data_IF_921635034417
#
_entry.id   IF_921635034417
#
_cell.length_a   1.000
_cell.length_b   1.000
_cell.length_c   1.000
_cell.angle_alpha   90.00
_cell.angle_beta   90.00
_cell.angle_gamma   90.00
#
_symmetry.space_group_name_H-M   'P 1'
#
loop_
_entity.id
_entity.type
_entity.pdbx_description
1 polymer ?
#
# COMPACT_ATOMS: atom_id res chain seq x y z
N UNK A 1 -29.28 -3.34 10.11
CA UNK A 1 -28.12 -4.02 9.91
C UNK A 1 -27.67 -3.23 8.52
N UNK A 2 -26.93 -1.79 8.51
CA UNK A 2 -26.34 -1.60 7.53
C UNK A 2 -25.65 -2.23 6.75
N UNK A 3 -25.56 -2.77 5.51
CA UNK A 3 -24.77 -3.35 4.71
C UNK A 3 -23.92 -2.84 3.32
N UNK A 4 -23.08 -1.54 3.29
CA UNK A 4 -22.46 -0.80 2.44
C UNK A 4 -21.81 0.27 3.23
N UNK A 5 -20.70 0.56 2.94
CA UNK A 5 -19.40 0.39 2.55
C UNK A 5 -18.50 0.32 3.47
N UNK A 6 -17.23 -0.26 3.52
CA UNK A 6 -16.34 0.56 2.94
C UNK A 6 -15.28 1.25 1.68
N UNK A 7 -15.60 1.90 1.04
CA UNK A 7 -13.99 2.46 0.61
C UNK A 7 -13.13 2.86 1.87
N UNK A 8 -11.94 2.42 1.40
CA UNK A 8 -11.27 2.55 2.54
C UNK A 8 -11.21 4.12 2.89
N UNK A 9 -10.65 4.71 4.31
CA UNK A 9 -11.04 5.84 4.84
C UNK A 9 -10.44 6.52 4.02
N UNK A 10 -9.87 7.06 2.84
CA UNK A 10 -8.61 7.91 2.31
C UNK A 10 -8.98 8.98 2.65
N UNK A 11 -10.76 9.62 2.60
CA UNK A 11 -11.01 10.67 3.25
C UNK A 11 -9.98 10.91 4.55
N UNK A 12 -10.38 9.73 5.55
CA UNK A 12 -10.33 10.26 6.94
C UNK A 12 -9.26 9.86 7.11
N UNK A 13 -8.16 9.06 6.23
CA UNK A 13 -6.88 9.10 6.69
C UNK A 13 -6.13 10.38 6.27
N UNK A 14 -6.51 10.66 5.06
CA UNK A 14 -5.49 11.78 4.21
C UNK A 14 -6.13 12.87 5.86
N UNK A 15 -7.14 13.55 6.34
CA UNK A 15 -7.58 13.96 6.95
C UNK A 15 -6.81 14.12 8.27
N UNK A 16 -6.55 13.24 8.99
CA UNK A 16 -5.98 12.54 9.65
C UNK A 16 -4.56 13.25 9.49
N UNK A 17 -4.07 12.96 8.30
CA UNK A 17 -2.63 13.01 8.32
C UNK A 17 -2.64 14.60 8.02
N UNK A 18 -3.38 15.06 7.20
CA UNK A 18 -3.59 16.73 7.32
C UNK A 18 -3.33 16.97 8.97
N UNK A 19 -4.50 16.64 9.77
CA UNK A 19 -4.48 16.64 11.15
C UNK A 19 -2.89 16.99 11.90
N UNK A 20 -2.88 15.81 11.38
CA UNK A 20 -1.00 15.83 12.48
C UNK A 20 -0.04 16.71 11.75
N UNK A 21 -0.11 16.80 10.71
CA UNK A 21 0.55 18.07 10.07
C UNK A 21 0.35 19.14 10.49
N UNK A 22 -0.44 19.66 10.26
CA UNK A 22 -1.22 20.83 11.14
C UNK A 22 -0.84 20.77 12.48
N UNK A 23 -0.83 19.88 13.41
CA UNK A 23 -0.15 19.93 14.86
C UNK A 23 1.38 20.03 14.62
N UNK A 24 1.68 19.14 14.15
CA UNK A 24 3.34 19.86 14.03
C UNK A 24 3.84 20.38 14.30
N UNK A 25 3.24 21.22 12.91
CA UNK A 25 4.01 22.66 12.64
C UNK A 25 3.95 23.60 13.33
N UNK A 26 2.93 24.06 14.68
CA UNK A 26 2.85 24.82 15.65
C UNK A 26 3.72 24.35 16.44
N UNK A 27 4.53 23.10 16.46
CA UNK A 27 5.38 22.94 17.87
C UNK A 27 6.81 23.68 17.56
N UNK A 28 7.11 23.55 19.24
CA UNK A 28 8.52 24.65 19.59
C UNK A 28 9.33 23.72 18.75
N UNK A 29 10.40 23.98 18.04
CA UNK A 29 11.54 23.62 17.54
C UNK A 29 12.22 22.57 18.03
N UNK A 30 12.27 22.65 19.58
CA UNK A 30 13.37 22.34 20.20
C UNK A 30 12.45 20.54 20.35
N UNK A 31 11.24 20.63 20.26
CA UNK A 31 10.47 19.46 20.96
C UNK A 31 10.56 18.45 19.58
N UNK A 32 10.55 19.45 18.40
CA UNK A 32 10.44 18.50 16.83
C UNK A 32 11.56 17.68 16.79
N UNK A 33 12.93 19.06 17.40
CA UNK A 33 14.15 18.43 17.30
C UNK A 33 14.40 16.85 17.88
N UNK A 34 13.85 16.79 19.45
CA UNK A 34 14.27 15.90 20.26
C UNK A 34 13.47 14.97 19.63
N UNK A 35 11.91 14.67 19.19
CA UNK A 35 11.54 14.17 18.62
C UNK A 35 11.98 13.21 17.40
N UNK A 36 12.26 14.27 16.66
CA UNK A 36 13.45 14.03 15.76
C UNK A 36 14.86 12.99 15.79
N UNK A 37 15.18 13.35 16.92
CA UNK A 37 16.50 12.69 17.57
C UNK A 37 16.26 10.97 17.77
N UNK A 38 14.60 10.54 18.17
CA UNK A 38 14.27 9.52 18.70
C UNK A 38 13.97 8.76 17.52
N UNK A 39 12.96 9.19 16.33
CA UNK A 39 12.49 9.11 15.32
C UNK A 39 13.70 8.34 14.45
N UNK A 40 14.30 9.15 13.91
CA UNK A 40 15.26 9.09 12.76
C UNK A 40 16.76 9.54 13.39
N UNK A 41 17.33 8.44 14.29
CA UNK A 41 18.61 8.84 14.93
C UNK A 41 19.74 8.89 14.05
N UNK A 42 19.54 8.21 12.85
CA UNK A 42 20.59 7.78 11.27
C UNK A 42 20.42 8.75 10.70
N UNK A 43 19.34 9.82 10.64
CA UNK A 43 19.14 11.06 9.85
C UNK A 43 19.71 11.87 10.66
N UNK A 44 19.45 12.01 12.20
CA UNK A 44 20.08 13.56 13.27
C UNK A 44 21.38 13.04 12.99
N UNK A 45 22.33 12.10 12.77
CA UNK A 45 23.76 11.48 12.69
C UNK A 45 24.01 12.69 11.82
N UNK A 46 23.58 12.59 10.73
CA UNK A 46 24.09 13.23 9.39
C UNK A 46 23.86 14.51 9.46
N UNK A 47 22.97 15.40 10.02
CA UNK A 47 23.14 16.78 10.24
C UNK A 47 24.45 17.34 10.62
N UNK A 48 24.82 18.50 10.06
CA UNK A 48 25.59 19.40 10.38
C UNK A 48 25.93 19.93 11.85
N UNK A 49 26.57 19.67 12.31
CA UNK A 49 26.76 20.17 14.18
C UNK A 49 27.81 21.52 13.94
N UNK A 50 27.53 22.75 14.76
CA UNK A 50 26.03 22.39 15.58
C UNK A 50 24.57 22.77 14.35
N UNK A 51 23.87 22.13 14.72
CA UNK A 51 22.33 22.28 14.28
C UNK A 51 22.11 24.02 13.95
N UNK A 52 22.20 24.71 12.37
CA UNK A 52 21.77 25.93 12.76
C UNK A 52 20.31 25.72 12.79
N UNK A 53 19.20 26.49 13.39
CA UNK A 53 18.01 27.14 13.13
C UNK A 53 17.60 27.64 12.01
N UNK A 54 17.42 26.79 11.14
CA UNK A 54 17.36 27.29 9.64
C UNK A 54 15.70 26.86 9.34
N UNK A 55 15.16 27.11 8.43
CA UNK A 55 13.65 27.24 8.25
C UNK A 55 13.69 25.80 7.07
N UNK A 56 14.61 25.16 6.58
CA UNK A 56 14.55 24.52 5.93
C UNK A 56 14.85 23.22 6.81
N UNK A 57 16.16 23.09 7.65
CA UNK A 57 15.99 22.13 9.08
C UNK A 57 14.55 22.11 9.93
N UNK A 58 14.03 22.90 9.95
CA UNK A 58 12.76 22.68 10.66
C UNK A 58 12.07 22.22 9.69
N UNK A 59 11.58 22.30 8.75
CA UNK A 59 10.54 21.81 7.71
C UNK A 59 11.19 20.39 7.08
N UNK A 60 12.40 20.54 7.31
CA UNK A 60 12.57 18.82 7.06
C UNK A 60 12.80 17.43 8.66
N UNK A 61 13.02 18.34 9.54
CA UNK A 61 12.87 17.16 10.97
C UNK A 61 11.03 17.08 11.10
N UNK A 62 10.21 18.37 10.94
CA UNK A 62 9.16 18.21 10.68
C UNK A 62 8.48 17.03 9.78
N UNK A 63 8.96 17.23 8.48
CA UNK A 63 8.39 16.54 7.69
C UNK A 63 8.74 14.73 7.88
N UNK A 64 9.87 14.69 8.99
CA UNK A 64 10.10 13.60 8.97
C UNK A 64 9.32 12.75 10.40
N UNK A 65 9.02 13.63 11.03
CA UNK A 65 7.97 13.59 12.21
C UNK A 65 6.71 13.25 11.93
N UNK A 66 6.27 14.10 10.97
CA UNK A 66 4.71 13.53 10.65
C UNK A 66 4.33 12.50 9.99
N UNK A 67 5.47 12.02 9.19
CA UNK A 67 5.58 11.24 8.55
C UNK A 67 5.93 9.35 9.39
N UNK A 68 6.92 9.43 10.55
CA UNK A 68 6.99 8.49 11.32
C UNK A 68 5.22 8.39 12.14
N UNK A 69 4.40 9.81 12.41
CA UNK A 69 3.37 9.41 13.09
C UNK A 69 2.36 8.61 12.12
N UNK A 70 2.45 9.24 10.99
CA UNK A 70 1.48 8.45 10.22
C UNK A 70 1.63 7.45 9.44
N UNK A 71 3.00 6.87 9.88
CA UNK A 71 3.00 5.42 9.65
C UNK A 71 2.81 4.38 10.77
N UNK A 72 2.92 5.20 11.89
CA UNK A 72 2.57 4.02 12.94
C UNK A 72 0.70 4.01 13.55
N UNK A 73 0.13 5.02 12.94
CA UNK A 73 -0.99 5.09 12.76
C UNK A 73 -1.98 4.41 11.56
N UNK A 74 -1.24 4.19 10.71
CA UNK A 74 -1.27 3.68 9.39
C UNK A 74 -1.15 2.04 9.49
N UNK A 75 -0.12 1.92 10.26
CA UNK A 75 0.37 0.60 10.53
C UNK A 75 -0.62 -0.41 11.26
N UNK A 76 -1.74 -0.38 11.83
CA UNK A 76 -3.45 -1.35 11.78
C UNK A 76 -4.00 -1.41 10.97
N UNK A 77 -4.42 -0.45 10.04
CA UNK A 77 -4.94 -0.72 8.90
C UNK A 77 -3.77 -1.52 8.29
N UNK A 78 -2.73 -1.64 7.71
CA UNK A 78 -2.00 -2.45 6.80
C UNK A 78 -1.80 -3.56 7.15
N UNK A 79 -2.23 -3.74 8.92
CA UNK A 79 -2.02 -5.10 9.24
C UNK A 79 -3.44 -5.50 8.88
N UNK A 80 -4.46 -4.95 9.51
CA UNK A 80 -6.01 -5.79 8.97
C UNK A 80 -6.39 -5.69 7.30
N UNK A 81 -5.47 -5.16 6.63
CA UNK A 81 -5.68 -5.65 5.04
C UNK A 81 -4.75 -6.47 4.97
N UNK A 82 -3.72 -7.15 4.96
CA UNK A 82 -2.92 -8.50 5.19
C UNK A 82 -3.63 -9.50 6.07
N UNK A 83 -4.30 -9.25 6.25
CA UNK A 83 -5.24 -10.13 7.45
C UNK A 83 -6.44 -10.72 7.18
N UNK A 84 -6.90 -9.77 5.97
CA UNK A 84 -8.17 -9.34 5.11
C UNK A 84 -8.20 -10.50 4.06
N UNK A 85 -6.92 -10.17 3.31
CA UNK A 85 -6.02 -10.46 2.34
C UNK A 85 -6.13 -12.20 2.61
N UNK A 86 -5.29 -12.39 3.60
CA UNK A 86 -4.82 -13.89 3.84
C UNK A 86 -6.29 -15.09 4.18
N UNK A 87 -7.21 -14.04 4.82
CA UNK A 87 -8.80 -14.82 4.94
C UNK A 87 -9.43 -14.81 3.59
N UNK A 88 -9.04 -14.24 2.49
CA UNK A 88 -9.82 -14.31 1.59
C UNK A 88 -9.31 -15.11 0.94
N UNK A 89 -7.97 -15.37 0.48
CA UNK A 89 -7.26 -16.43 0.22
C UNK A 89 -7.43 -17.91 0.51
N UNK A 90 -8.36 -18.00 1.83
CA UNK A 90 -8.47 -19.30 2.57
C UNK A 90 -10.32 -19.30 2.05
N UNK A 91 -10.96 -18.97 2.32
CA UNK A 91 -12.16 -18.69 1.77
C UNK A 91 -12.29 -18.54 0.67
N UNK A 92 -12.10 -18.33 -0.52
CA UNK A 92 -11.44 -19.00 -1.83
C UNK A 92 -12.13 -19.89 -2.68
N UNK A 93 -11.62 -20.79 -2.26
CA UNK A 93 -11.54 -22.28 -2.42
C UNK A 93 -12.58 -23.00 -0.92
N UNK A 94 -13.83 -22.41 -0.16
CA UNK A 94 -14.19 -23.33 0.34
C UNK A 94 -15.53 -22.41 0.43
N UNK A 95 -15.77 -21.12 -0.25
CA UNK A 95 -16.97 -20.79 -0.59
C UNK A 95 -17.13 -20.31 -1.78
N UNK A 96 -18.14 -20.65 -3.07
CA UNK A 96 -18.23 -20.66 -4.22
C UNK A 96 -18.45 -18.84 -4.55
N UNK A 97 -18.44 -18.31 -3.61
CA UNK A 97 -19.37 -16.75 -3.60
C UNK A 97 -17.75 -15.79 -3.00
N UNK A 98 -17.00 -16.35 -2.67
CA UNK A 98 -16.06 -15.76 -2.95
C UNK A 98 -15.03 -16.20 -3.87
N UNK A 99 -15.24 -17.33 -4.07
CA UNK A 99 -14.13 -17.68 -5.60
C UNK A 99 -14.55 -16.63 -6.65
N UNK A 100 -16.21 -16.46 -6.72
CA UNK A 100 -16.66 -15.56 -8.15
C UNK A 100 -16.32 -14.21 -7.79
N UNK A 101 -16.19 -13.64 -6.66
CA UNK A 101 -15.99 -12.61 -6.20
C UNK A 101 -14.61 -12.14 -6.48
N UNK A 102 -13.29 -13.15 -6.41
CA UNK A 102 -12.12 -13.26 -6.35
C UNK A 102 -11.55 -12.81 -7.78
N UNK A 103 -12.77 -14.14 -8.78
CA UNK A 103 -12.54 -14.06 -10.29
C UNK A 103 -12.95 -12.57 -10.52
N UNK A 104 -13.97 -12.07 -10.38
CA UNK A 104 -14.48 -10.28 -10.76
C UNK A 104 -13.25 -9.69 -10.66
N UNK A 105 -13.35 -9.56 -8.84
CA UNK A 105 -11.69 -8.48 -8.72
C UNK A 105 -10.20 -8.75 -9.82
N UNK A 106 -9.68 -9.96 -9.48
CA UNK A 106 -8.95 -10.25 -10.66
C UNK A 106 -9.20 -9.55 -12.18
N UNK A 107 -10.40 -9.89 -13.28
CA UNK A 107 -10.86 -9.50 -13.76
C UNK A 107 -10.51 -8.37 -14.44
N UNK A 108 -11.41 -7.33 -13.29
CA UNK A 108 -11.38 -5.80 -13.27
C UNK A 108 -10.18 -5.02 -12.79
N UNK A 109 -8.95 -6.22 -12.21
CA UNK A 109 -7.60 -5.58 -11.84
C UNK A 109 -7.76 -4.96 -10.94
N UNK A 110 -8.90 -5.34 -9.66
CA UNK A 110 -9.09 -4.50 -8.54
C UNK A 110 -8.43 -5.02 -7.29
N UNK A 111 -8.06 -5.82 -7.82
CA UNK A 111 -7.76 -7.17 -6.25
C UNK A 111 -6.91 -5.90 -5.08
N UNK A 112 -7.38 -6.44 -4.19
CA UNK A 112 -6.40 -6.00 -2.83
C UNK A 112 -5.04 -6.16 -2.69
N UNK A 113 -4.67 -7.43 -3.17
CA UNK A 113 -2.97 -7.76 -3.71
C UNK A 113 -2.33 -6.73 -4.42
N UNK A 114 -2.99 -6.15 -5.27
CA UNK A 114 -2.41 -5.17 -6.45
C UNK A 114 -2.14 -3.90 -5.59
N UNK A 115 -3.43 -3.72 -5.01
CA UNK A 115 -3.45 -2.49 -4.39
C UNK A 115 -2.34 -2.60 -2.97
N UNK A 116 -2.24 -3.02 -2.08
CA UNK A 116 -1.05 -3.49 -1.36
C UNK A 116 0.52 -3.15 -2.09
N UNK A 117 0.56 -4.40 -3.13
CA UNK A 117 1.62 -4.01 -4.22
C UNK A 117 1.86 -2.33 -4.31
N UNK A 118 0.90 -1.76 -5.33
CA UNK A 118 1.11 -0.31 -5.65
C UNK A 118 1.68 0.39 -4.13
N UNK A 119 0.63 0.48 -3.52
CA UNK A 119 0.99 1.38 -1.96
C UNK A 119 2.66 0.91 -1.58
N UNK A 120 2.69 -0.57 -1.82
CA UNK A 120 4.37 -0.21 -1.27
C UNK A 120 5.47 -0.32 -1.78
N UNK A 121 4.84 -0.11 -3.46
CA UNK A 121 5.92 0.53 -4.34
C UNK A 121 5.67 1.97 -4.46
N UNK A 122 5.17 2.75 -4.12
CA UNK A 122 4.99 4.10 -3.95
C UNK A 122 5.25 4.40 -2.75
N UNK A 123 5.26 3.86 -1.38
CA UNK A 123 5.88 4.23 -0.16
C UNK A 123 7.13 4.03 -0.98
N UNK A 124 8.23 3.17 -0.75
CA UNK A 124 9.29 2.98 -1.28
C UNK A 124 10.15 3.74 -2.18
N UNK A 125 9.48 4.19 -3.48
CA UNK A 125 9.84 5.68 -4.05
C UNK A 125 10.02 7.14 -3.91
N UNK A 126 8.91 7.18 -2.49
CA UNK A 126 8.64 7.77 -2.26
C UNK A 126 9.86 8.29 -1.05
N UNK A 127 10.11 7.33 0.08
CA UNK A 127 11.42 7.08 0.61
C UNK A 127 12.40 7.34 0.14
N UNK A 128 12.70 6.64 -1.17
CA UNK A 128 14.02 7.27 -1.65
C UNK A 128 14.63 8.24 -2.46
N UNK A 129 12.97 8.77 -3.10
CA UNK A 129 13.30 10.31 -3.52
C UNK A 129 13.39 11.16 -1.91
N UNK A 130 12.70 11.02 -0.96
CA UNK A 130 13.07 11.70 -0.02
C UNK A 130 14.30 11.76 0.99
N UNK A 131 14.72 10.51 0.55
CA UNK A 131 16.13 10.41 1.01
C UNK A 131 17.34 10.81 0.20
N UNK A 132 17.00 11.04 -0.71
CA UNK A 132 18.48 11.64 -1.39
C UNK A 132 17.66 13.65 -1.37
N UNK A 133 16.47 13.93 -1.73
CA UNK A 133 16.16 15.14 -1.39
C UNK A 133 16.50 15.66 0.07
N UNK A 134 16.20 15.14 1.16
CA UNK A 134 17.13 15.72 2.00
C UNK A 134 18.22 15.12 2.27
N UNK A 135 19.17 14.31 1.97
CA UNK A 135 20.62 14.35 2.00
C UNK A 135 21.06 15.60 1.28
N UNK A 136 20.27 16.40 0.21
CA UNK A 136 21.24 17.27 -0.65
C UNK A 136 20.65 18.61 0.34
N UNK A 137 19.52 18.68 0.92
CA UNK A 137 19.29 19.89 1.69
C UNK A 137 20.14 20.12 3.13
N UNK A 138 20.35 18.83 3.21
CA UNK A 138 21.45 19.02 4.96
C UNK A 138 22.34 19.07 4.54
N UNK A 139 23.01 18.96 3.15
CA UNK A 139 23.89 18.76 2.86
C UNK A 139 24.45 20.75 2.34
N UNK A 140 23.41 21.59 2.68
CA UNK A 140 23.23 22.87 2.54
C UNK A 140 22.86 23.62 1.07
N UNK A 141 23.05 22.43 0.04
CA UNK A 141 23.03 22.21 -1.23
C UNK A 141 21.78 22.85 -1.62
N UNK A 142 21.58 23.89 -3.39
CA UNK A 142 20.51 23.28 -3.92
C UNK A 142 19.84 22.58 -4.50
N UNK A 143 19.41 22.36 -4.91
CA UNK A 143 18.57 20.64 -5.64
C UNK A 143 18.42 21.39 -7.17
N UNK A 144 19.66 20.85 -7.99
CA UNK A 144 20.20 21.29 -9.26
C UNK A 144 18.92 20.07 -10.49
N UNK A 145 18.76 21.21 -11.42
CA UNK A 145 17.58 20.02 -12.35
C UNK A 145 18.44 18.44 -12.67
N UNK A 146 20.05 18.62 -13.19
CA UNK A 146 20.55 17.28 -12.94
C UNK A 146 20.29 15.88 -12.15
N UNK A 147 19.98 16.72 -10.56
CA UNK A 147 20.11 15.98 -10.00
C UNK A 147 18.44 15.04 -9.54
N UNK A 148 17.48 16.13 -9.69
CA UNK A 148 15.94 16.07 -10.30
C UNK A 148 15.92 14.48 -11.34
N UNK A 149 16.50 15.09 -12.35
CA UNK A 149 16.13 14.04 -13.45
C UNK A 149 17.13 12.41 -12.93
N UNK A 150 17.64 12.43 -11.90
CA UNK A 150 18.03 11.32 -11.28
C UNK A 150 17.16 10.69 -10.00
N UNK A 151 16.61 11.24 -9.80
CA UNK A 151 15.34 11.17 -8.62
C UNK A 151 14.86 9.43 -9.85
N UNK A 152 14.59 8.69 -8.71
CA UNK A 152 13.96 7.08 -9.22
C UNK A 152 12.33 7.68 -9.54
N UNK A 153 12.17 7.57 -10.67
CA UNK A 153 10.52 7.34 -11.19
C UNK A 153 9.89 6.21 -10.73
N UNK A 154 8.37 6.46 -10.50
CA UNK A 154 7.52 5.68 -9.82
C UNK A 154 7.10 4.64 -11.05
N UNK A 155 7.61 3.30 -10.76
CA UNK A 155 7.27 2.31 -11.90
C UNK A 155 6.07 1.32 -11.14
N UNK A 156 4.80 1.75 -11.98
CA UNK A 156 3.66 0.71 -11.07
C UNK A 156 3.95 -0.79 -11.37
N UNK A 157 3.56 -1.63 -10.40
CA UNK A 157 3.91 -2.82 -10.34
C UNK A 157 3.20 -3.88 -11.52
N UNK A 158 3.53 -4.45 -11.88
CA UNK A 158 2.62 -5.33 -12.97
C UNK A 158 1.66 -6.12 -12.22
N UNK A 159 -0.06 -5.68 -12.79
CA UNK A 159 -0.96 -6.37 -12.90
C UNK A 159 -0.90 -7.81 -12.77
N UNK A 160 -1.04 -8.91 -11.28
CA UNK A 160 -0.82 -9.79 -11.18
C UNK A 160 -2.38 -10.35 -12.22
N UNK A 161 -2.65 -9.96 -13.18
CA UNK A 161 -3.97 -10.76 -13.62
C UNK A 161 -3.75 -12.03 -14.31
N UNK A 162 -4.39 -12.91 -12.63
CA UNK A 162 -4.43 -14.64 -13.10
C UNK A 162 -5.84 -14.51 -14.06
N UNK A 163 -5.95 -13.79 -14.81
CA UNK A 163 -7.49 -14.11 -15.90
C UNK A 163 -6.95 -15.48 -16.45
N UNK A 164 -5.70 -15.38 -17.56
CA UNK A 164 -5.57 -17.03 -17.88
C UNK A 164 -5.66 -18.48 -16.85
N UNK A 165 -5.43 -18.38 -15.33
CA UNK A 165 -5.10 -19.71 -14.65
C UNK A 165 -7.02 -19.63 -14.15
N UNK A 166 -7.21 -18.60 -13.80
CA UNK A 166 -8.49 -19.07 -13.19
C UNK A 166 -9.67 -19.17 -14.61
N UNK A 167 -9.77 -18.96 -15.72
CA UNK A 167 -10.68 -19.22 -17.05
C UNK A 167 -9.97 -20.45 -17.39
N UNK A 168 -8.81 -21.21 -16.77
CA UNK A 168 -8.60 -22.54 -16.95
C UNK A 168 -8.98 -23.59 -15.94
N UNK A 169 -9.28 -23.16 -14.55
CA UNK A 169 -9.80 -23.77 -13.69
C UNK A 169 -11.56 -23.63 -14.11
N UNK A 170 -11.94 -22.63 -14.64
CA UNK A 170 -13.22 -23.08 -14.53
C UNK A 170 -13.51 -23.26 -15.97
N UNK A 171 -12.83 -23.53 -16.79
CA UNK A 171 -12.66 -24.28 -18.35
C UNK A 171 -12.75 -25.99 -17.36
N UNK A 172 -12.12 -26.16 -16.90
CA UNK A 172 -11.36 -27.43 -16.50
C UNK A 172 -12.88 -28.01 -15.53
N UNK A 173 -13.66 -27.19 -14.59
CA UNK A 173 -14.63 -27.56 -13.48
C UNK A 173 -16.25 -27.82 -14.73
N UNK A 174 -16.31 -27.04 -15.67
CA UNK A 174 -17.29 -26.77 -16.65
C UNK A 174 -17.22 -28.56 -16.76
N UNK A 175 -15.99 -28.33 -18.10
CA UNK A 175 -15.82 -29.82 -18.43
C UNK A 175 -16.26 -31.42 -17.30
N UNK A 176 -15.83 -31.22 -16.70
CA UNK A 176 -15.51 -31.79 -15.45
C UNK A 176 -17.44 -32.42 -15.18
N UNK A 177 -18.27 -31.04 -14.94
CA UNK A 177 -19.67 -31.10 -14.54
C UNK A 177 -20.32 -31.53 -15.74
N UNK A 178 -19.86 -31.07 -17.30
CA UNK A 178 -20.67 -31.67 -18.49
C UNK A 178 -20.18 -33.20 -18.33
N UNK A 179 -19.15 -33.64 -18.28
CA UNK A 179 -19.11 -34.96 -18.36
C UNK A 179 -19.74 -35.64 -17.29
N UNK A 180 -20.25 -34.91 -15.92
CA UNK A 180 -20.80 -35.89 -14.94
C UNK A 180 -22.41 -35.74 -15.67
N UNK A 181 -23.08 -35.36 -16.04
CA UNK A 181 -24.14 -34.82 -16.58
C UNK A 181 -24.21 -35.48 -17.99
N UNK A 182 -23.05 -35.54 -18.59
CA UNK A 182 -23.43 -36.94 -19.60
C UNK A 182 -23.44 -37.83 -19.31
N UNK A 183 -22.75 -38.67 -18.24
CA UNK A 183 -22.37 -39.75 -17.61
C UNK A 183 -23.71 -40.09 -16.81
N UNK A 184 -24.83 -39.30 -16.30
CA UNK A 184 -25.87 -39.28 -15.87
C UNK A 184 -26.86 -39.73 -16.71
N UNK A 185 -26.55 -39.02 -17.85
CA UNK A 185 -27.81 -38.95 -18.87
C UNK A 185 -27.81 -40.45 -19.46
N UNK A 186 -26.19 -41.22 -19.91
CA UNK A 186 -26.51 -42.24 -20.04
C UNK A 186 -26.52 -43.36 -19.22
N UNK A 187 -26.43 -43.34 -18.18
CA UNK A 187 -26.89 -44.05 -16.97
C UNK A 187 -28.49 -44.64 -17.04
N UNK A 188 -28.68 -43.42 -17.37
CA UNK A 188 -30.99 -43.25 -16.75
C UNK A 188 -31.37 -43.77 -18.35
N UNK A 189 -30.59 -43.81 -19.36
CA UNK A 189 -31.18 -44.30 -20.69
C UNK A 189 -30.45 -45.86 -20.69
N UNK A 190 -29.87 -46.39 -19.93
CA UNK A 190 -29.13 -48.10 -19.86
C UNK A 190 -30.58 -48.58 -18.77
N UNK A 191 -31.32 -47.96 -18.19
CA UNK A 191 -32.21 -48.54 -16.92
C UNK A 191 -33.47 -48.24 -17.67
N UNK A 192 -33.69 -48.41 -18.73
CA UNK A 192 -35.30 -48.28 -19.63
C UNK A 192 -35.17 -49.37 -20.44
#
# INVERSE_FOLDING_TARGET
MDRTYPVLPRSEFMATARDISSQEWDRPVAAILADFQKTRPDLYAKLPQPIRDTQAIKVFMYNENSMAKVEQLGAPLMRTGTQRLDLENRLKYLNPAYAFNAILTTSAGTELSNFIDWQNATKETLKQNRELVSQIGLAGKTFKKAEFERLPTFKAPPLKAQVGGNLLCLGVLAGLLWLLVWWSAQRNTAEV
#
